data_IF_438928483026
#
_entry.id   IF_438928483026
#
_cell.length_a   1.000
_cell.length_b   1.000
_cell.length_c   1.000
_cell.angle_alpha   90.00
_cell.angle_beta   90.00
_cell.angle_gamma   90.00
#
_symmetry.space_group_name_H-M   'P 1'
#
loop_
_entity.id
_entity.type
_entity.pdbx_description
1 polymer ?
#
# COMPACT_ATOMS: atom_id res chain seq x y z
N UNK A 1 24.85 28.61 16.67
CA UNK A 1 25.27 29.56 15.45
C UNK A 1 25.29 28.44 14.39
N UNK A 2 24.88 28.39 13.49
CA UNK A 2 23.99 27.81 12.40
C UNK A 2 25.10 27.02 11.28
N UNK A 3 24.63 26.29 11.13
CA UNK A 3 25.85 24.86 10.20
C UNK A 3 25.33 25.24 8.58
N UNK A 4 25.95 26.16 8.13
CA UNK A 4 25.93 26.48 6.74
C UNK A 4 26.28 24.77 5.76
N UNK A 5 24.98 24.73 4.37
CA UNK A 5 25.27 23.69 3.48
C UNK A 5 25.61 25.17 2.52
N UNK A 6 27.12 24.45 2.44
CA UNK A 6 27.37 24.89 1.14
C UNK A 6 27.02 23.71 -0.51
N UNK A 7 26.37 24.71 -1.32
CA UNK A 7 26.19 23.92 -2.60
C UNK A 7 27.26 24.19 -3.35
N UNK A 8 27.70 23.10 -3.95
CA UNK A 8 28.52 23.13 -4.94
C UNK A 8 27.35 22.76 -6.62
N UNK A 9 27.74 23.86 -7.66
CA UNK A 9 28.05 23.72 -8.94
C UNK A 9 27.68 22.33 -9.74
N UNK A 10 26.54 22.17 -10.59
CA UNK A 10 26.46 23.62 -11.67
C UNK A 10 27.13 23.15 -13.11
N UNK A 11 26.49 22.37 -14.48
CA UNK A 11 26.67 22.76 -15.65
C UNK A 11 25.43 22.00 -16.03
N UNK A 12 25.41 23.42 -17.20
CA UNK A 12 24.69 22.74 -18.42
C UNK A 12 23.39 23.95 -18.39
N UNK A 13 23.51 25.32 -18.39
CA UNK A 13 22.64 26.15 -19.37
C UNK A 13 23.30 26.02 -21.26
N UNK A 14 22.37 25.63 -21.84
CA UNK A 14 22.31 25.73 -23.69
C UNK A 14 20.94 26.65 -23.71
N UNK A 15 21.06 27.75 -24.33
CA UNK A 15 19.83 27.94 -24.95
C UNK A 15 19.20 27.80 -26.35
N UNK A 16 18.02 27.13 -26.28
CA UNK A 16 17.54 26.88 -27.57
C UNK A 16 17.24 27.51 -28.75
N UNK A 17 18.32 27.51 -29.86
CA UNK A 17 17.46 27.88 -31.52
C UNK A 17 16.57 27.84 -31.72
N UNK A 18 16.41 28.68 -32.30
CA UNK A 18 14.73 29.45 -33.33
C UNK A 18 14.50 28.10 -34.28
N UNK A 19 13.21 26.86 -34.00
CA UNK A 19 12.85 26.47 -35.26
C UNK A 19 11.46 27.17 -36.08
N UNK A 20 11.94 27.69 -37.08
CA UNK A 20 11.17 28.20 -37.99
C UNK A 20 9.84 27.41 -38.57
N UNK A 21 8.72 27.93 -38.29
CA UNK A 21 7.72 26.90 -38.83
C UNK A 21 7.01 27.93 -39.87
N UNK A 22 7.19 27.36 -41.35
CA UNK A 22 6.61 27.80 -42.04
C UNK A 22 5.05 26.95 -42.30
N UNK A 23 4.24 27.78 -42.43
CA UNK A 23 2.69 27.77 -42.17
C UNK A 23 2.01 26.98 -43.50
N UNK A 24 0.59 26.77 -43.41
CA UNK A 24 0.19 25.85 -44.11
C UNK A 24 -1.17 26.25 -43.67
N UNK A 25 -2.30 26.44 -44.48
CA UNK A 25 -3.92 27.30 -44.24
C UNK A 25 -4.86 26.45 -43.29
N UNK A 26 -5.72 26.96 -42.83
CA UNK A 26 -7.08 26.82 -42.26
C UNK A 26 -8.14 26.39 -42.88
N UNK A 27 -8.36 25.40 -42.95
CA UNK A 27 -9.62 24.84 -43.06
C UNK A 27 -10.44 23.56 -42.90
N UNK A 28 -11.68 23.86 -42.12
CA UNK A 28 -12.70 22.95 -41.69
C UNK A 28 -12.50 22.11 -40.15
N UNK A 29 -13.18 23.02 -39.62
CA UNK A 29 -13.64 22.42 -38.25
C UNK A 29 -14.50 21.31 -38.43
N UNK A 30 -13.68 19.94 -38.22
CA UNK A 30 -14.83 18.81 -37.58
C UNK A 30 -14.35 18.39 -36.24
N UNK A 31 -15.77 18.55 -35.60
CA UNK A 31 -15.52 17.86 -34.04
C UNK A 31 -15.36 16.61 -33.97
N UNK A 32 -14.24 15.99 -34.08
CA UNK A 32 -14.23 14.51 -33.88
C UNK A 32 -13.95 14.39 -32.55
N UNK A 33 -14.16 13.08 -31.86
CA UNK A 33 -14.33 12.72 -30.28
C UNK A 33 -13.07 12.21 -30.54
N UNK A 34 -12.02 12.92 -29.38
CA UNK A 34 -10.76 12.37 -29.21
C UNK A 34 -10.81 11.28 -28.45
N UNK A 35 -10.76 9.66 -29.37
CA UNK A 35 -10.79 8.66 -28.59
C UNK A 35 -9.23 8.25 -28.71
N UNK A 36 -8.18 7.85 -28.00
CA UNK A 36 -6.82 7.83 -28.37
C UNK A 36 -5.66 8.59 -28.03
N UNK A 37 -5.81 9.82 -27.22
CA UNK A 37 -4.62 10.01 -26.20
C UNK A 37 -3.87 8.90 -25.66
N UNK A 38 -3.22 8.14 -26.38
CA UNK A 38 -2.30 7.16 -25.70
C UNK A 38 -1.65 7.93 -24.41
N UNK A 39 -1.69 7.50 -22.92
CA UNK A 39 -1.31 8.12 -22.15
C UNK A 39 -0.09 8.84 -22.22
N UNK A 40 0.41 10.18 -21.30
CA UNK A 40 1.63 10.78 -21.78
C UNK A 40 2.97 9.88 -21.53
N UNK A 41 3.95 9.66 -22.11
CA UNK A 41 4.99 8.70 -22.22
C UNK A 41 5.66 8.89 -20.74
N UNK A 42 5.45 9.87 -19.96
CA UNK A 42 5.71 9.53 -18.45
C UNK A 42 4.92 8.55 -17.50
N UNK A 43 3.68 7.77 -18.31
CA UNK A 43 2.93 7.13 -17.61
C UNK A 43 3.11 5.70 -17.59
N UNK A 44 3.81 4.96 -19.18
CA UNK A 44 4.37 3.98 -19.35
C UNK A 44 5.77 4.11 -18.67
N UNK A 45 5.83 4.04 -17.64
CA UNK A 45 7.25 3.92 -16.38
C UNK A 45 8.09 3.00 -16.96
N UNK A 46 9.29 2.58 -17.52
CA UNK A 46 9.85 1.55 -17.50
C UNK A 46 9.60 0.33 -16.09
N UNK A 47 9.56 -0.77 -16.62
CA UNK A 47 9.01 -1.44 -15.79
C UNK A 47 10.31 -1.46 -14.31
N UNK A 48 9.65 -1.13 -13.50
CA UNK A 48 10.76 -1.57 -11.82
C UNK A 48 11.51 -3.04 -12.19
N UNK A 49 12.75 -3.03 -12.04
CA UNK A 49 13.46 -4.04 -12.25
C UNK A 49 12.43 -4.84 -10.92
N UNK A 50 12.65 -4.36 -10.15
CA UNK A 50 11.85 -4.98 -8.77
C UNK A 50 10.22 -5.12 -8.41
N UNK A 51 9.99 -4.62 -9.08
CA UNK A 51 7.89 -4.49 -9.78
C UNK A 51 7.27 -3.35 -8.48
N UNK A 52 5.53 -3.57 -8.94
CA UNK A 52 4.84 -2.67 -8.68
C UNK A 52 3.77 -2.87 -7.04
N UNK A 53 3.89 -1.72 -6.58
CA UNK A 53 3.23 -2.01 -5.13
C UNK A 53 1.88 -1.35 -5.21
N UNK A 54 0.89 -2.04 -5.31
CA UNK A 54 -0.40 -1.40 -4.66
C UNK A 54 -0.30 -1.48 -3.07
N UNK A 55 -0.10 -0.33 -2.56
CA UNK A 55 -0.27 0.11 -1.18
C UNK A 55 -1.82 0.65 -0.77
N UNK A 56 -2.24 -0.38 -0.10
CA UNK A 56 -3.64 0.05 0.68
C UNK A 56 -3.54 -0.33 1.93
N UNK A 57 -3.45 1.31 2.57
CA UNK A 57 -2.92 1.48 3.93
C UNK A 57 -3.67 2.97 4.67
N UNK A 58 -3.71 3.25 5.69
CA UNK A 58 -3.51 4.73 6.24
C UNK A 58 -2.66 5.57 5.84
N UNK A 59 -3.14 6.83 6.07
CA UNK A 59 -2.02 8.11 5.61
C UNK A 59 -2.61 9.17 6.72
N UNK A 60 -1.24 9.96 7.06
CA UNK A 60 -1.33 11.10 7.79
C UNK A 60 -0.66 12.08 7.26
N UNK A 61 -0.93 13.60 7.40
CA UNK A 61 -0.55 14.65 7.08
C UNK A 61 0.94 15.38 7.89
N UNK A 62 0.63 14.98 9.46
CA UNK A 62 2.08 15.21 10.40
C UNK A 62 2.03 13.53 11.19
N UNK A 63 2.98 13.33 11.09
CA UNK A 63 3.59 12.01 11.62
C UNK A 63 4.09 10.79 10.74
N UNK A 64 4.49 9.84 10.63
CA UNK A 64 4.99 8.53 9.74
C UNK A 64 4.38 7.57 10.64
N UNK A 65 3.21 7.02 9.30
CA UNK A 65 2.29 5.86 9.87
C UNK A 65 1.76 5.45 7.96
N UNK A 66 1.12 4.35 8.35
CA UNK A 66 1.07 3.75 6.81
C UNK A 66 1.97 3.97 5.48
N UNK A 67 0.94 4.73 4.53
CA UNK A 67 1.73 5.08 3.15
C UNK A 67 2.77 6.11 3.06
N UNK A 68 2.80 7.05 4.27
CA UNK A 68 3.72 7.93 4.89
C UNK A 68 4.56 7.05 5.21
N UNK A 69 5.05 6.15 5.70
CA UNK A 69 5.48 5.27 5.76
C UNK A 69 6.50 4.35 5.23
N UNK A 70 5.70 3.77 4.10
CA UNK A 70 6.18 2.62 3.48
C UNK A 70 6.35 3.45 2.37
N UNK A 71 5.92 4.05 1.41
CA UNK A 71 6.02 4.33 0.01
C UNK A 71 7.25 5.02 -0.28
N UNK A 72 7.73 6.10 0.95
CA UNK A 72 9.13 6.47 0.30
C UNK A 72 10.53 5.59 0.35
N UNK A 73 10.34 4.68 1.16
CA UNK A 73 11.18 4.21 1.54
C UNK A 73 11.44 2.50 0.28
N UNK A 74 10.23 2.03 0.10
CA UNK A 74 10.00 1.21 -0.74
C UNK A 74 10.03 1.92 -2.25
N UNK A 75 9.92 3.26 -2.84
CA UNK A 75 10.73 3.63 -3.96
C UNK A 75 11.98 3.72 -3.90
N UNK A 76 12.57 4.28 -2.84
CA UNK A 76 14.13 4.31 -2.72
C UNK A 76 14.94 2.81 -2.71
N UNK A 77 13.84 1.76 -2.30
CA UNK A 77 14.44 0.60 -3.07
C UNK A 77 13.94 0.49 -4.39
N UNK A 78 13.90 0.64 -5.47
CA UNK A 78 13.78 0.51 -6.86
C UNK A 78 11.99 0.42 -7.01
N UNK A 79 11.14 0.34 -5.79
CA UNK A 79 9.58 -0.04 -6.09
C UNK A 79 8.70 0.98 -7.04
N UNK A 80 8.01 0.89 -8.01
CA UNK A 80 7.06 1.84 -8.13
C UNK A 80 5.76 1.74 -7.33
N UNK A 81 5.52 2.26 -6.35
CA UNK A 81 4.53 2.51 -5.65
C UNK A 81 2.91 3.24 -5.89
N UNK A 82 1.97 2.52 -6.14
CA UNK A 82 0.74 3.65 -6.05
C UNK A 82 -0.06 3.40 -4.73
N UNK A 83 -0.37 4.46 -3.67
CA UNK A 83 -0.74 4.26 -2.68
C UNK A 83 -2.58 4.54 -3.05
N UNK A 84 -2.96 3.42 -2.25
CA UNK A 84 -4.51 4.11 -1.80
C UNK A 84 -4.57 4.38 -0.21
N UNK A 85 -5.17 5.83 -0.19
CA UNK A 85 -5.20 5.92 1.58
C UNK A 85 -6.63 4.95 1.82
N UNK A 86 -6.66 4.65 2.94
CA UNK A 86 -7.87 3.88 3.37
C UNK A 86 -8.38 5.28 4.58
N UNK A 87 -7.46 5.60 5.09
CA UNK A 87 -7.93 6.90 5.59
C UNK A 87 -6.74 8.21 5.23
N UNK A 88 -7.88 9.70 5.22
CA UNK A 88 -6.34 10.68 4.94
C UNK A 88 -7.18 11.84 6.36
N UNK A 89 -5.78 11.75 7.18
CA UNK A 89 -5.92 11.67 8.58
C UNK A 89 -5.05 13.22 8.98
N UNK A 90 -5.13 14.13 9.77
CA UNK A 90 -3.86 15.29 10.19
C UNK A 90 -3.04 14.61 10.52
N UNK A 91 -3.11 13.83 11.46
CA UNK A 91 -2.16 13.24 12.86
C UNK A 91 -3.00 12.03 12.77
N UNK A 92 -1.76 10.46 13.59
CA UNK A 92 -2.30 10.03 14.07
C UNK A 92 -3.15 9.65 15.18
N UNK A 93 -4.06 8.62 15.75
CA UNK A 93 -5.14 8.71 16.73
C UNK A 93 -5.00 8.90 18.02
N UNK A 94 -3.92 8.69 18.40
CA UNK A 94 -3.18 9.05 19.38
C UNK A 94 -2.80 10.22 20.33
N UNK A 95 -3.24 11.20 19.47
CA UNK A 95 -3.13 12.96 20.02
C UNK A 95 -5.07 12.87 20.14
N UNK A 96 -5.11 14.01 21.23
CA UNK A 96 -6.09 14.29 21.52
C UNK A 96 -7.02 14.72 20.40
N UNK A 97 -6.93 15.23 19.27
CA UNK A 97 -7.88 15.31 18.30
C UNK A 97 -7.13 15.30 17.27
N UNK A 98 -7.85 14.38 16.23
CA UNK A 98 -7.77 14.48 14.48
C UNK A 98 -8.83 14.64 13.84
N UNK A 99 -8.32 15.53 12.64
CA UNK A 99 -10.07 15.56 11.52
C UNK A 99 -9.52 14.96 10.16
N UNK A 100 -9.86 14.33 9.48
CA UNK A 100 -10.52 13.84 7.98
C UNK A 100 -11.16 12.76 7.48
N UNK A 101 -10.85 12.06 6.38
CA UNK A 101 -11.84 11.19 5.54
C UNK A 101 -11.31 9.84 5.84
N UNK A 102 -12.44 9.05 5.85
CA UNK A 102 -12.17 7.51 6.08
C UNK A 102 -12.78 6.87 4.10
N UNK A 103 -11.75 6.50 3.75
CA UNK A 103 -12.28 5.75 2.16
C UNK A 103 -13.18 4.21 2.77
N UNK A 104 -14.10 4.03 2.19
CA UNK A 104 -15.30 2.96 2.26
C UNK A 104 -15.02 2.34 1.27
N UNK A 105 -15.59 0.81 1.57
CA UNK A 105 -15.38 -0.53 0.74
C UNK A 105 -15.46 0.00 -1.08
N UNK A 106 -16.78 0.59 -0.87
CA UNK A 106 -17.48 1.47 -2.87
C UNK A 106 -16.70 2.25 -3.30
N UNK A 107 -15.79 3.01 -2.46
CA UNK A 107 -14.57 3.83 -2.86
C UNK A 107 -13.62 3.05 -3.21
N UNK A 108 -12.90 2.48 -2.08
CA UNK A 108 -12.00 1.71 -3.01
C UNK A 108 -12.55 0.80 -4.35
N UNK A 109 -13.50 -0.09 -4.13
CA UNK A 109 -13.54 -0.56 -5.55
C UNK A 109 -14.19 0.28 -6.90
N UNK A 110 -14.50 1.83 -6.65
CA UNK A 110 -14.24 2.19 -7.69
C UNK A 110 -13.07 2.66 -8.25
N UNK A 111 -11.99 3.11 -7.29
CA UNK A 111 -10.50 3.37 -7.57
C UNK A 111 -9.74 1.93 -8.11
N UNK A 112 -10.16 0.77 -8.04
CA UNK A 112 -9.99 -0.70 -9.11
C UNK A 112 -10.73 -0.32 -10.13
N UNK A 113 -11.87 -0.01 -10.34
CA UNK A 113 -12.47 0.33 -11.18
C UNK A 113 -11.85 0.87 -12.53
N UNK A 114 -11.37 2.13 -11.87
CA UNK A 114 -11.23 3.46 -12.67
C UNK A 114 -9.46 2.86 -13.20
N UNK A 115 -8.60 2.24 -12.23
CA UNK A 115 -7.57 1.12 -12.55
C UNK A 115 -7.96 0.41 -14.01
N UNK A 116 -8.59 -1.13 -13.55
CA UNK A 116 -9.30 -1.35 -14.72
C UNK A 116 -9.40 -0.64 -16.15
N UNK A 117 -10.37 0.20 -15.98
CA UNK A 117 -10.75 1.12 -17.09
C UNK A 117 -9.54 1.39 -18.42
N UNK A 118 -8.15 1.54 -17.44
CA UNK A 118 -7.19 1.81 -17.90
C UNK A 118 -6.25 0.90 -18.31
N UNK A 119 -6.67 -0.29 -17.80
CA UNK A 119 -5.21 -1.16 -17.94
C UNK A 119 -4.35 -1.47 -17.21
N UNK A 120 -4.19 -0.63 -15.79
CA UNK A 120 -3.53 -0.13 -14.82
C UNK A 120 -3.57 -1.17 -13.89
N UNK A 121 -3.84 -2.60 -13.70
CA UNK A 121 -4.16 -3.57 -13.04
C UNK A 121 -2.82 -4.74 -12.85
N UNK A 122 -2.01 -4.30 -13.16
CA UNK A 122 -1.22 -5.18 -13.27
C UNK A 122 -0.06 -4.38 -12.17
N UNK A 123 -0.37 -5.62 -10.82
CA UNK A 123 0.45 -5.55 -9.94
C UNK A 123 1.57 -6.44 -9.96
N UNK A 124 2.89 -5.95 -9.05
CA UNK A 124 3.73 -7.52 -8.85
C UNK A 124 3.53 -8.01 -7.11
N UNK A 125 3.02 -6.66 -6.56
CA UNK A 125 2.74 -6.91 -4.93
C UNK A 125 1.63 -5.84 -4.77
N UNK A 126 0.82 -6.61 -3.39
CA UNK A 126 0.05 -5.84 -2.95
C UNK A 126 0.30 -5.42 -1.33
N UNK A 127 0.44 -4.60 -0.72
CA UNK A 127 0.80 -4.45 0.86
C UNK A 127 -0.45 -3.85 1.49
N UNK A 128 -0.95 -4.24 2.60
CA UNK A 128 -1.96 -3.75 3.04
C UNK A 128 -1.62 -3.49 4.76
N UNK A 129 -2.02 -2.70 5.34
CA UNK A 129 -1.49 -2.35 6.46
C UNK A 129 -2.85 -1.74 7.51
N UNK A 130 -3.31 -1.19 8.25
CA UNK A 130 -4.47 -0.02 8.99
C UNK A 130 -5.84 -0.27 8.26
N UNK A 131 -6.73 -1.21 8.26
CA UNK A 131 -8.21 -1.20 8.00
C UNK A 131 -8.95 -1.20 8.82
N UNK A 132 -10.10 0.07 8.97
CA UNK A 132 -10.77 -0.01 10.09
C UNK A 132 -12.20 -0.25 10.04
N UNK A 133 -12.34 -1.28 9.46
CA UNK A 133 -13.96 -1.58 9.12
C UNK A 133 -13.67 -2.97 8.32
N UNK A 134 -14.75 -3.95 9.04
CA UNK A 134 -15.33 -5.45 8.35
C UNK A 134 -15.18 -4.84 6.99
N UNK A 135 -16.42 -4.11 6.75
CA UNK A 135 -16.97 -3.69 5.06
C UNK A 135 -15.50 -3.88 4.13
N UNK A 136 -14.83 -2.87 4.69
CA UNK A 136 -13.32 -2.42 3.31
C UNK A 136 -12.51 -3.62 4.03
N UNK A 137 -12.59 -4.45 4.78
CA UNK A 137 -11.79 -5.72 4.77
C UNK A 137 -11.55 -6.43 3.88
N UNK A 138 -13.18 -6.73 3.64
CA UNK A 138 -13.78 -7.49 2.46
C UNK A 138 -13.73 -7.30 0.80
N UNK A 139 -13.55 -5.79 1.12
CA UNK A 139 -13.39 -5.30 -0.35
C UNK A 139 -12.19 -5.70 -0.73
N UNK A 140 -10.93 -5.04 0.27
CA UNK A 140 -9.68 -6.00 0.08
C UNK A 140 -9.49 -6.99 -0.67
N UNK A 141 -10.18 -8.05 0.20
CA UNK A 141 -10.11 -9.54 -0.65
C UNK A 141 -10.58 -9.70 -1.86
N UNK A 142 -11.55 -8.96 -1.87
CA UNK A 142 -12.42 -9.26 -3.96
C UNK A 142 -11.27 -8.18 -4.54
N UNK A 143 -10.06 -7.10 -4.05
CA UNK A 143 -9.31 -6.63 -4.40
C UNK A 143 -8.15 -7.42 -4.99
N UNK A 144 -7.96 -8.02 -3.61
CA UNK A 144 -6.57 -9.14 -3.93
C UNK A 144 -6.72 -10.29 -5.00
N UNK A 145 -8.18 -10.56 -4.93
CA UNK A 145 -8.50 -11.75 -6.29
C UNK A 145 -9.05 -11.27 -7.43
N UNK A 146 -8.81 -10.13 -7.45
CA UNK A 146 -9.10 -9.23 -8.61
C UNK A 146 -8.10 -8.85 -9.49
N UNK A 147 -6.77 -8.70 -8.55
CA UNK A 147 -5.50 -8.83 -9.12
C UNK A 147 -4.78 -10.04 -9.04
N UNK A 148 -5.08 -11.13 -8.57
CA UNK A 148 -4.77 -12.44 -8.85
C UNK A 148 -5.52 -13.00 -10.12
N UNK A 149 -6.29 -12.77 -10.63
CA UNK A 149 -7.07 -12.74 -12.05
C UNK A 149 -6.09 -11.92 -13.11
N UNK A 150 -5.10 -11.10 -12.55
CA UNK A 150 -4.20 -10.51 -13.84
C UNK A 150 -2.62 -10.74 -13.53
N UNK A 151 -2.59 -11.13 -12.30
CA UNK A 151 -1.34 -11.50 -12.18
C UNK A 151 -1.30 -13.16 -10.76
N UNK A 152 -1.56 -13.91 -11.42
CA UNK A 152 -1.20 -15.18 -10.32
C UNK A 152 0.09 -15.37 -9.76
N UNK A 153 0.99 -14.35 -9.76
CA UNK A 153 1.77 -14.80 -8.90
C UNK A 153 2.26 -13.28 -8.24
N UNK A 154 1.20 -13.04 -7.98
CA UNK A 154 0.77 -11.61 -6.99
C UNK A 154 1.91 -12.02 -5.53
N UNK A 155 2.08 -11.08 -4.90
CA UNK A 155 2.93 -11.31 -3.50
C UNK A 155 1.70 -10.02 -2.81
N UNK A 156 1.11 -11.25 -1.71
CA UNK A 156 0.38 -10.01 -1.00
C UNK A 156 1.42 -10.13 0.54
N UNK A 157 1.22 -8.85 0.58
CA UNK A 157 2.35 -8.52 1.89
C UNK A 157 1.07 -8.13 2.98
N UNK A 158 0.82 -8.65 4.36
CA UNK A 158 -0.58 -8.44 4.52
C UNK A 158 0.16 -7.88 6.24
N UNK A 159 0.11 -6.76 6.46
CA UNK A 159 0.66 -6.12 8.23
C UNK A 159 -0.69 -6.21 8.74
N UNK A 160 -1.27 -6.99 9.62
CA UNK A 160 -2.82 -7.20 10.35
C UNK A 160 -3.02 -6.18 11.26
N UNK A 161 -2.80 -4.93 11.27
CA UNK A 161 -2.44 -3.51 12.34
C UNK A 161 -4.19 -3.80 13.00
N UNK A 162 -4.24 -4.29 14.11
CA UNK A 162 -5.40 -4.59 15.10
C UNK A 162 -5.36 -4.05 16.45
N UNK A 163 -4.04 -3.87 16.71
CA UNK A 163 -3.68 -3.63 18.39
C UNK A 163 -2.21 -3.65 18.64
N UNK A 164 -2.14 -3.41 19.55
CA UNK A 164 -0.71 -3.43 20.49
C UNK A 164 -1.14 -3.20 21.94
N UNK A 165 0.30 -3.70 22.72
CA UNK A 165 0.34 -3.59 24.25
C UNK A 165 -1.48 -4.04 24.95
N UNK A 166 -2.06 -5.29 24.55
CA UNK A 166 -2.72 -5.53 25.07
C UNK A 166 -4.45 -5.04 24.45
N UNK A 167 -4.32 -4.00 23.62
CA UNK A 167 -5.52 -3.18 23.26
C UNK A 167 -5.75 -3.65 21.70
N UNK A 168 -6.75 -3.60 21.65
CA UNK A 168 -7.36 -3.38 20.19
C UNK A 168 -7.62 -2.42 19.86
N UNK A 169 -7.43 -1.54 18.56
CA UNK A 169 -7.73 -0.48 17.93
C UNK A 169 -9.24 -0.50 16.74
N UNK A 170 -9.51 -1.38 16.82
CA UNK A 170 -10.15 -2.03 15.82
C UNK A 170 -11.56 -2.93 16.40
N UNK A 171 -12.49 -2.63 15.66
CA UNK A 171 -13.62 -3.54 16.10
C UNK A 171 -13.23 -5.32 16.35
N UNK A 172 -13.61 -5.99 17.05
CA UNK A 172 -13.05 -7.13 18.10
C UNK A 172 -13.71 -8.06 16.34
N UNK A 173 -14.34 -7.90 16.21
CA UNK A 173 -14.73 -8.76 14.73
C UNK A 173 -13.99 -8.64 13.70
N UNK A 174 -13.02 -7.87 13.31
CA UNK A 174 -12.10 -7.96 12.64
C UNK A 174 -11.27 -8.92 12.90
N UNK A 175 -10.78 -9.41 13.68
CA UNK A 175 -9.38 -10.59 14.54
C UNK A 175 -10.43 -11.74 13.44
N UNK A 176 -11.74 -12.26 13.56
CA UNK A 176 -11.90 -13.97 12.75
C UNK A 176 -12.00 -13.43 11.72
N UNK A 177 -12.05 -12.25 10.75
CA UNK A 177 -11.91 -11.68 9.64
C UNK A 177 -10.32 -12.15 9.30
N UNK A 178 -9.46 -11.49 9.98
CA UNK A 178 -8.29 -11.35 9.31
C UNK A 178 -8.02 -12.87 9.42
N UNK A 179 -8.07 -13.76 10.66
CA UNK A 179 -7.86 -15.34 11.08
C UNK A 179 -8.55 -16.37 9.49
N UNK A 180 -9.81 -15.84 9.57
CA UNK A 180 -10.23 -16.87 8.47
C UNK A 180 -10.30 -16.43 7.06
N UNK A 181 -9.75 -15.44 6.92
CA UNK A 181 -10.16 -15.16 5.47
C UNK A 181 -9.02 -14.19 4.56
N UNK A 182 -8.05 -13.52 6.06
CA UNK A 182 -7.28 -12.92 5.17
C UNK A 182 -6.15 -13.60 5.00
N UNK A 183 -5.82 -13.94 6.63
CA UNK A 183 -4.32 -15.18 6.88
C UNK A 183 -4.20 -15.91 5.52
N UNK A 184 -5.36 -16.93 5.30
CA UNK A 184 -5.58 -17.64 4.09
C UNK A 184 -4.78 -17.73 2.94
N UNK A 185 -5.13 -16.18 2.47
CA UNK A 185 -4.62 -15.40 1.10
C UNK A 185 -3.42 -14.87 0.85
N UNK A 186 -2.68 -14.25 2.34
CA UNK A 186 -1.63 -13.56 2.54
C UNK A 186 -0.47 -14.59 2.05
N UNK A 187 0.96 -14.13 1.18
CA UNK A 187 1.60 -14.37 1.12
C UNK A 187 2.61 -14.54 1.83
N UNK A 188 2.61 -13.25 2.27
CA UNK A 188 3.74 -12.70 3.65
C UNK A 188 2.76 -12.25 4.77
N UNK A 189 2.65 -12.30 6.10
CA UNK A 189 2.15 -12.02 7.63
C UNK A 189 3.63 -11.25 8.05
N UNK A 190 2.80 -9.79 8.81
CA UNK A 190 3.70 -9.00 9.43
C UNK A 190 3.26 -8.70 10.75
N UNK A 191 2.66 -9.45 11.85
CA UNK A 191 2.24 -9.16 13.23
C UNK A 191 3.33 -8.81 13.94
N UNK A 192 3.01 -7.74 14.85
CA UNK A 192 3.11 -7.15 16.26
C UNK A 192 3.30 -9.21 17.08
N UNK A 193 3.85 -8.96 18.53
CA UNK A 193 3.48 -10.25 19.38
C UNK A 193 1.82 -10.54 19.90
N UNK A 194 0.94 -9.11 19.82
CA UNK A 194 -0.19 -9.30 20.49
C UNK A 194 -1.31 -9.57 19.19
N UNK A 195 -1.05 -9.48 18.19
CA UNK A 195 -1.30 -9.54 16.87
C UNK A 195 -1.35 -10.67 16.31
N UNK A 196 -0.29 -11.57 16.65
CA UNK A 196 0.15 -13.14 16.48
C UNK A 196 -0.53 -13.49 17.55
N UNK A 197 -0.68 -13.82 18.51
CA UNK A 197 -1.49 -14.06 19.58
C UNK A 197 -3.30 -13.83 19.30
N UNK A 198 -3.49 -12.96 18.91
CA UNK A 198 -5.07 -13.16 18.92
C UNK A 198 -5.21 -14.02 16.97
N UNK A 199 -4.36 -13.99 16.31
CA UNK A 199 -4.41 -14.72 14.99
C UNK A 199 -4.09 -16.19 15.34
N UNK A 200 -3.51 -16.62 16.62
CA UNK A 200 -2.76 -17.95 16.48
C UNK A 200 -3.86 -18.64 17.91
N UNK A 201 -4.61 -17.60 18.67
CA UNK A 201 -4.97 -17.72 20.18
C UNK A 201 -4.13 -18.49 21.22
N UNK A 202 -2.55 -18.55 20.76
CA UNK A 202 -2.07 -19.16 21.96
C UNK A 202 -1.06 -17.56 22.09
N UNK A 203 -0.14 -17.43 23.37
CA UNK A 203 0.09 -17.14 24.08
C UNK A 203 1.61 -17.48 23.95
N UNK A 204 2.40 -15.93 23.33
CA UNK A 204 4.02 -16.26 23.21
C UNK A 204 4.68 -15.45 24.07
N UNK A 205 5.27 -16.57 25.25
CA UNK A 205 6.28 -16.30 26.49
C UNK A 205 7.47 -16.37 26.07
N UNK A 206 8.34 -17.29 25.11
CA UNK A 206 8.94 -17.86 24.55
C UNK A 206 9.95 -17.64 23.16
N UNK A 207 11.11 -17.91 22.93
CA UNK A 207 10.93 -17.82 21.39
C UNK A 207 10.83 -19.30 20.76
N UNK A 208 10.34 -20.62 21.79
CA UNK A 208 9.65 -21.20 21.27
C UNK A 208 8.08 -21.13 20.66
N UNK A 209 7.54 -20.15 21.52
CA UNK A 209 6.00 -20.23 21.25
C UNK A 209 5.84 -18.98 20.14
N UNK A 210 7.10 -18.20 19.97
CA UNK A 210 7.11 -17.05 19.18
C UNK A 210 6.80 -18.15 17.66
N UNK A 211 7.70 -19.54 17.48
CA UNK A 211 8.49 -20.45 16.59
C UNK A 211 7.25 -21.06 16.31
N UNK A 212 6.31 -21.52 17.67
CA UNK A 212 4.80 -22.01 16.96
C UNK A 212 4.14 -21.29 16.55
N UNK A 213 3.90 -20.09 17.46
CA UNK A 213 3.24 -19.80 16.49
C UNK A 213 3.10 -18.88 15.16
N UNK A 214 4.38 -18.65 14.89
CA UNK A 214 4.80 -18.73 13.00
C UNK A 214 4.15 -20.20 12.28
N UNK A 215 4.42 -21.70 12.87
CA UNK A 215 4.10 -22.86 12.53
C UNK A 215 2.91 -22.86 12.15
N UNK A 216 2.06 -22.34 13.35
CA UNK A 216 0.13 -22.52 13.30
C UNK A 216 -0.01 -21.22 11.82
N UNK A 217 0.81 -20.15 11.49
CA UNK A 217 0.39 -19.08 11.06
C UNK A 217 0.79 -20.25 9.34
N UNK A 218 1.87 -20.46 9.53
CA UNK A 218 2.06 -21.00 8.03
C UNK A 218 1.18 -22.00 7.57
N UNK A 219 0.58 -22.64 8.30
CA UNK A 219 -0.16 -23.84 8.11
C UNK A 219 -1.61 -23.19 8.00
N UNK A 220 -1.83 -21.80 8.08
CA UNK A 220 -3.28 -21.62 7.79
C UNK A 220 -2.56 -20.63 6.03
N UNK A 221 -1.64 -20.31 5.51
CA UNK A 221 -1.31 -19.77 4.50
C UNK A 221 -0.18 -19.55 4.07
N UNK A 222 0.26 -18.42 4.65
CA UNK A 222 1.50 -17.72 4.50
C UNK A 222 2.56 -18.54 4.39
N UNK A 223 3.29 -18.19 3.14
CA UNK A 223 4.89 -18.88 2.84
C UNK A 223 5.95 -18.03 3.99
N UNK A 224 5.74 -17.15 4.24
CA UNK A 224 6.65 -16.47 5.22
C UNK A 224 5.96 -15.19 6.47
N UNK A 225 6.47 -15.69 7.72
CA UNK A 225 5.96 -14.51 8.62
C UNK A 225 6.98 -14.00 9.68
N UNK A 226 7.21 -12.64 9.49
CA UNK A 226 7.87 -11.99 10.38
C UNK A 226 7.12 -11.23 11.70
N UNK A 227 7.26 -12.24 12.91
CA UNK A 227 6.91 -11.63 13.95
C UNK A 227 7.73 -10.09 14.06
N UNK A 228 7.04 -8.93 14.06
CA UNK A 228 8.07 -7.42 14.42
C UNK A 228 8.37 -7.06 15.62
N UNK A 229 7.95 -7.57 16.35
CA UNK A 229 8.19 -7.47 18.05
C UNK A 229 8.03 -8.88 18.98
N UNK A 230 9.01 -9.05 19.72
CA UNK A 230 8.52 -10.08 20.84
C UNK A 230 8.98 -9.62 21.92
N UNK A 231 8.16 -9.47 23.33
CA UNK A 231 8.88 -9.19 24.48
C UNK A 231 8.92 -10.65 25.24
N UNK A 232 10.12 -10.79 25.55
CA UNK A 232 10.20 -12.42 25.93
C UNK A 232 10.91 -11.85 27.51
N UNK A 233 10.18 -11.77 28.16
CA UNK A 233 11.37 -11.66 29.85
C UNK A 233 11.71 -13.10 30.05
N UNK A 234 13.04 -13.16 29.73
CA UNK A 234 14.21 -14.17 30.01
C UNK A 234 14.24 -14.98 31.97
#
# INVERSE_FOLDING_TARGET
MPFHFRSFCGVLRQPLRNIHLRGFPASHIFRARISGMAPPILSLALPSETGRVLSIQSHTVQGYVGNKSSVFPLQLLGYDVDPINSVQFSNHTGYPTFKGQVLNGKQLWELIEGLEENNLLYYTHLLTGYIGSVSFLNTVLEVVHKLRTVNPKLTYVCDPVMGDEGKLYVPPELVSVYREKVVPVASMLTPNQFEAEKLTASRIESESDGREACNILHAAGPSKVVITSINIDG
#
